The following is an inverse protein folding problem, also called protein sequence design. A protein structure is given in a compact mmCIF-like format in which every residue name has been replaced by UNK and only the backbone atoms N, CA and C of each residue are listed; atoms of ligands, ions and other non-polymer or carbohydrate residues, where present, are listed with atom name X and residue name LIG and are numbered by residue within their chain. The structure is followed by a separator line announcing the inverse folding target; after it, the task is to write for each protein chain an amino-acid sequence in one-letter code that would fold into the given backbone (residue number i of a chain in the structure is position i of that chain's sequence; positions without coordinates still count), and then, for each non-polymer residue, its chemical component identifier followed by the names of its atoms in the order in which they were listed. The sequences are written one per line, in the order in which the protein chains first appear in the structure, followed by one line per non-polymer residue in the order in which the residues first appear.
data_IF_048548709615
#
_entry.id   IF_048548709615
#
_cell.length_a   1.000
_cell.length_b   1.000
_cell.length_c   1.000
_cell.angle_alpha   90.00
_cell.angle_beta   90.00
_cell.angle_gamma   90.00
#
_symmetry.space_group_name_H-M   'P 1'
#
loop_
_entity.id
_entity.type
_entity.pdbx_description
1 polymer ?
#
# COMPACT_ATOMS: atom_id res chain seq x y z
N UNK A 1 -22.09 3.11 10.73
CA UNK A 1 -20.67 3.39 9.86
C UNK A 1 -19.48 3.14 10.31
N UNK A 2 -18.86 1.76 11.21
CA UNK A 2 -18.26 1.01 10.31
C UNK A 2 -17.33 0.21 9.91
N UNK A 3 -18.93 -0.32 8.88
CA UNK A 3 -18.71 -0.89 7.19
C UNK A 3 -17.86 0.30 6.12
N UNK A 4 -18.59 1.42 6.41
CA UNK A 4 -18.11 2.76 5.27
C UNK A 4 -16.68 2.83 5.82
N UNK A 5 -16.28 3.04 6.84
CA UNK A 5 -14.99 3.39 7.32
C UNK A 5 -14.16 2.19 6.45
N UNK A 6 -14.56 1.29 6.84
CA UNK A 6 -13.41 -0.22 6.30
C UNK A 6 -13.69 -0.21 4.78
N UNK A 7 -14.46 0.54 3.87
CA UNK A 7 -14.32 0.30 2.60
C UNK A 7 -13.72 1.54 2.21
N UNK A 8 -13.58 2.75 2.87
CA UNK A 8 -13.03 3.69 2.65
C UNK A 8 -11.35 3.60 2.96
N UNK A 9 -10.89 2.72 4.23
CA UNK A 9 -9.86 2.52 4.30
C UNK A 9 -9.23 1.33 2.98
N UNK A 10 -10.10 0.37 2.74
CA UNK A 10 -9.51 -0.36 1.28
C UNK A 10 -9.59 0.62 0.35
N UNK A 11 -10.14 1.47 -0.47
CA UNK A 11 -10.01 2.71 -1.26
C UNK A 11 -8.70 3.07 -0.85
N UNK A 12 -8.28 3.84 0.07
CA UNK A 12 -7.20 4.57 0.06
C UNK A 12 -5.40 3.57 0.08
N UNK A 13 -6.37 2.62 0.91
CA UNK A 13 -4.98 1.40 0.16
C UNK A 13 -4.70 1.10 -1.48
N UNK A 14 -6.20 0.80 -1.66
CA UNK A 14 -5.80 0.72 -3.12
C UNK A 14 -5.41 1.61 -4.02
N UNK A 15 -5.16 3.17 -3.96
CA UNK A 15 -4.92 4.45 -4.59
C UNK A 15 -3.83 4.27 -4.45
N UNK A 16 -2.88 3.79 -2.82
CA UNK A 16 -1.12 3.87 -2.47
C UNK A 16 -0.82 2.53 -3.36
N UNK A 17 -1.68 1.46 -4.13
CA UNK A 17 -0.78 0.14 -5.00
C UNK A 17 -1.11 0.85 -6.62
N UNK A 18 -1.78 1.66 -6.92
CA UNK A 18 -1.80 2.57 -8.57
C UNK A 18 -0.93 3.66 -8.64
N UNK A 19 -0.55 4.41 -7.75
CA UNK A 19 0.03 5.22 -7.89
C UNK A 19 1.92 4.68 -7.64
N UNK A 20 2.53 5.22 -8.31
CA UNK A 20 3.96 4.32 -7.98
C UNK A 20 5.02 5.53 -7.40
N UNK A 21 5.39 5.08 -6.25
CA UNK A 21 6.25 5.91 -5.07
C UNK A 21 5.45 6.10 -4.02
N UNK A 22 4.20 5.56 -3.85
CA UNK A 22 3.50 5.50 -3.06
C UNK A 22 3.35 3.93 -2.05
N UNK A 23 3.39 3.98 -1.08
CA UNK A 23 3.33 2.88 -0.25
C UNK A 23 1.66 2.34 0.45
N UNK A 24 1.33 1.17 -0.64
CA UNK A 24 0.02 0.38 -0.17
C UNK A 24 -0.06 0.17 1.27
N UNK A 25 1.30 -0.19 1.99
CA UNK A 25 1.12 -1.17 3.12
C UNK A 25 1.62 -0.42 4.42
N UNK A 26 2.38 1.06 4.15
CA UNK A 26 2.03 1.92 4.93
C UNK A 26 0.94 2.70 5.33
N UNK A 27 0.27 3.21 3.95
CA UNK A 27 -1.25 3.40 4.82
C UNK A 27 -1.90 2.20 5.28
N UNK A 28 -2.04 1.02 5.08
CA UNK A 28 -3.09 0.55 5.88
C UNK A 28 -2.48 0.61 7.22
N UNK A 29 -0.94 0.36 7.71
CA UNK A 29 -0.38 0.60 8.97
C UNK A 29 -0.74 1.94 9.57
N UNK A 30 -0.94 3.15 8.79
CA UNK A 30 -1.40 4.32 9.22
C UNK A 30 -3.20 4.34 9.51
N UNK A 31 -3.83 3.46 8.27
CA UNK A 31 -4.91 3.17 9.06
C UNK A 31 -5.38 2.09 10.15
N UNK A 32 -4.34 1.48 10.68
CA UNK A 32 -5.19 0.51 11.73
C UNK A 32 -5.45 -0.78 11.36
N UNK A 33 -5.23 -0.88 9.79
CA UNK A 33 -5.83 -2.10 9.14
C UNK A 33 -4.66 -3.48 8.86
N UNK A 34 -3.55 -3.17 8.56
CA UNK A 34 -2.34 -3.94 8.67
C UNK A 34 -2.74 -5.05 9.25
N UNK A 35 -2.02 -4.82 10.05
CA UNK A 35 -1.72 -6.03 11.38
C UNK A 35 -2.92 -7.04 11.30
N UNK A 36 -4.51 -6.61 11.59
CA UNK A 36 -5.74 -7.59 11.48
C UNK A 36 -5.10 -8.15 10.02
N UNK A 37 -5.52 -7.51 8.39
CA UNK A 37 -5.19 -8.19 7.27
C UNK A 37 -4.17 -9.04 7.21
N UNK A 38 -3.09 -8.76 7.79
CA UNK A 38 -1.46 -9.87 7.90
C UNK A 38 -1.87 -10.68 8.31
N UNK A 39 -2.64 -10.36 9.62
CA UNK A 39 -3.01 -12.13 10.90
C UNK A 39 -3.95 -12.74 9.59
N UNK A 40 -4.31 -12.27 9.39
CA UNK A 40 -5.79 -12.82 8.53
C UNK A 40 -5.25 -13.76 7.26
N UNK A 41 -4.26 -13.18 6.81
CA UNK A 41 -3.43 -13.87 5.14
C UNK A 41 -2.65 -14.97 5.93
N UNK A 42 -1.97 -14.60 7.19
CA UNK A 42 -1.05 -15.42 7.53
C UNK A 42 -1.68 -16.85 7.81
N UNK A 43 -2.96 -16.60 8.59
CA UNK A 43 -3.51 -17.99 9.03
C UNK A 43 -5.04 -18.33 8.10
N UNK A 44 -4.73 -18.37 6.78
CA UNK A 44 -6.03 -18.23 5.93
C UNK A 44 -7.13 -18.84 5.64
N UNK A 45 -6.68 -20.30 6.45
CA UNK A 45 -7.59 -21.27 6.58
C UNK A 45 -8.47 -21.44 7.91
N UNK A 46 -8.00 -20.57 8.93
CA UNK A 46 -8.75 -20.47 9.79
C UNK A 46 -9.26 -19.23 10.19
N UNK A 47 -8.85 -17.96 9.73
CA UNK A 47 -9.02 -16.85 10.22
C UNK A 47 -9.79 -15.98 9.15
N UNK A 48 -9.67 -16.60 7.44
CA UNK A 48 -10.42 -15.89 6.36
C UNK A 48 -11.67 -16.25 6.52
N UNK A 49 -12.53 -17.39 7.35
CA UNK A 49 -14.13 -17.48 6.99
C UNK A 49 -14.97 -16.99 8.42
N UNK A 50 -13.60 -16.95 9.49
CA UNK A 50 -14.11 -15.70 10.92
C UNK A 50 -13.90 -14.45 10.29
N UNK A 51 -13.43 -13.68 9.32
CA UNK A 51 -13.36 -12.30 9.14
C UNK A 51 -14.09 -12.39 7.91
N UNK A 52 -14.25 -12.91 6.69
CA UNK A 52 -15.06 -12.64 5.60
C UNK A 52 -15.67 -11.42 5.43
N UNK A 53 -16.56 -11.09 6.33
CA UNK A 53 -17.12 -10.09 6.43
C UNK A 53 -15.96 -8.59 6.36
N UNK A 54 -15.03 -8.75 6.75
CA UNK A 54 -13.98 -7.82 6.63
C UNK A 54 -13.09 -7.56 5.35
N UNK A 55 -12.82 -8.79 5.23
CA UNK A 55 -11.94 -9.07 3.92
C UNK A 55 -12.52 -8.64 2.39
N UNK A 56 -14.20 -8.85 2.64
CA UNK A 56 -14.59 -8.99 1.51
C UNK A 56 -15.01 -7.03 1.65
N UNK A 57 -15.51 -6.62 2.67
CA UNK A 57 -15.86 -4.49 2.61
C UNK A 57 -14.20 -4.24 2.38
N UNK A 58 -12.94 -4.63 3.03
CA UNK A 58 -11.80 -3.78 2.91
C UNK A 58 -11.47 -4.46 0.81
N UNK A 59 -11.43 -5.23 0.52
CA UNK A 59 -11.56 -5.99 -0.73
C UNK A 59 -12.57 -5.22 -1.82
N UNK A 60 -13.59 -5.13 -1.42
CA UNK A 60 -14.58 -4.14 -2.30
C UNK A 60 -14.13 -2.24 -2.33
N UNK A 61 -13.47 -1.84 -0.92
CA UNK A 61 -12.82 -0.45 -1.40
C UNK A 61 -11.60 -0.49 -2.19
N UNK A 62 -10.74 -1.48 -1.86
CA UNK A 62 -9.58 -1.58 -3.00
C UNK A 62 -9.84 -1.47 -4.34
N UNK A 63 -11.28 -2.96 -4.84
CA UNK A 63 -11.87 -2.83 -6.46
C UNK A 63 -12.14 -1.73 -6.85
N UNK A 64 -12.98 -0.92 -6.08
CA UNK A 64 -13.66 0.43 -6.11
C UNK A 64 -12.39 1.05 -6.90
N UNK A 65 -11.27 1.20 -5.93
CA UNK A 65 -10.19 2.26 -5.94
C UNK A 65 -9.40 1.70 -7.44
N UNK A 66 -9.40 0.74 -8.00
CA UNK A 66 -8.66 0.29 -8.80
C UNK A 66 -9.30 0.32 -10.37
N UNK A 67 -10.78 0.42 -10.28
CA UNK A 67 -11.79 0.23 -11.45
C UNK A 67 -11.74 2.12 -10.97
N UNK A 68 -11.88 2.87 -10.22
CA UNK A 68 -11.86 4.43 -10.52
C UNK A 68 -10.76 5.72 -10.12
N UNK A 69 -10.26 5.02 -9.93
CA UNK A 69 -8.60 5.91 -9.65
C UNK A 69 -7.69 5.29 -10.95
N UNK A 70 -7.88 4.20 -10.77
CA UNK A 70 -6.80 3.96 -12.13
C UNK A 70 -7.49 4.44 -13.96
N UNK A 71 -9.13 4.45 -13.95
CA UNK A 71 -9.58 4.93 -14.84
C UNK A 71 -9.18 6.61 -14.98
N UNK A 72 -9.07 7.32 -13.51
CA UNK A 72 -8.35 8.74 -13.38
C UNK A 72 -7.48 8.65 -14.11
N UNK A 73 -6.29 7.80 -13.55
CA UNK A 73 -4.83 7.97 -13.87
C UNK A 73 -5.02 7.48 -15.49
N UNK A 74 -5.64 6.68 -16.17
CA UNK A 74 -5.22 6.49 -17.50
C UNK A 74 -5.65 7.89 -18.27
N UNK A 75 -6.56 8.31 -17.56
CA UNK A 75 -6.79 10.10 -18.18
C UNK A 75 -5.92 10.73 -18.19
N UNK A 76 -5.48 11.01 -16.86
CA UNK A 76 -4.39 11.83 -16.77
C UNK A 76 -3.42 12.11 -17.65
N UNK A 77 -2.77 10.42 -17.90
CA UNK A 77 -1.93 10.23 -18.30
C UNK A 77 -1.62 10.13 -20.00
N UNK A 78 -3.64 10.30 -20.36
CA UNK A 78 -3.51 10.42 -22.10
C UNK A 78 -3.89 11.78 -22.04
N UNK A 79 -4.64 13.00 -21.14
CA UNK A 79 -4.48 14.15 -21.74
C UNK A 79 -3.19 14.68 -21.14
N UNK A 80 -2.51 14.54 -20.01
CA UNK A 80 -1.35 15.10 -19.52
C UNK A 80 -0.28 14.35 -18.93
N UNK A 81 0.30 13.45 -20.29
CA UNK A 81 1.13 12.71 -19.84
C UNK A 81 2.13 13.38 -19.19
N UNK A 82 2.94 14.37 -19.71
CA UNK A 82 4.45 15.36 -18.98
C UNK A 82 4.07 15.26 -17.59
N UNK A 83 2.79 16.31 -17.55
CA UNK A 83 2.91 16.64 -15.53
C UNK A 83 2.76 15.24 -15.03
N UNK A 84 1.66 14.69 -15.35
CA UNK A 84 0.94 13.46 -14.50
C UNK A 84 2.55 12.12 -14.42
N UNK A 85 3.41 12.29 -15.64
CA UNK A 85 4.88 11.15 -15.22
C UNK A 85 5.98 12.20 -14.34
N UNK A 86 5.82 13.66 -14.66
CA UNK A 86 7.05 14.51 -13.77
C UNK A 86 6.19 14.29 -12.16
N UNK A 87 5.21 14.16 -12.14
CA UNK A 87 4.76 14.23 -10.28
C UNK A 87 4.90 12.74 -9.95
N UNK A 88 4.73 12.01 -11.02
CA UNK A 88 5.08 10.45 -10.21
C UNK A 88 6.74 10.25 -10.40
N UNK A 89 7.85 10.77 -11.15
CA UNK A 89 9.16 10.61 -11.04
C UNK A 89 8.69 11.62 -9.79
N UNK A 90 8.68 12.88 -9.36
CA UNK A 90 9.03 13.52 -8.15
C UNK A 90 8.33 12.43 -6.73
N UNK A 91 7.12 11.96 -6.68
CA UNK A 91 6.96 10.93 -6.10
C UNK A 91 8.01 9.31 -5.59
N UNK A 92 8.27 9.06 -6.48
CA UNK A 92 9.47 8.20 -6.49
C UNK A 92 10.60 8.80 -5.92
N UNK A 93 10.88 10.15 -6.14
CA UNK A 93 12.64 10.65 -5.94
C UNK A 93 12.19 11.12 -4.57
N UNK A 94 10.83 11.69 -4.05
CA UNK A 94 10.73 11.90 -2.73
C UNK A 94 11.08 9.97 -1.52
N UNK A 95 10.67 8.78 -2.37
CA UNK A 95 11.35 8.02 -1.42
C UNK A 95 12.51 7.80 -1.11
N UNK A 96 13.60 8.49 -1.90
CA UNK A 96 15.26 8.45 -1.83
C UNK A 96 15.62 8.41 -0.48
N UNK A 97 15.51 9.67 0.20
CA UNK A 97 15.68 10.02 1.58
C UNK A 97 15.47 8.86 2.42
N UNK A 98 14.54 8.32 2.30
CA UNK A 98 14.34 7.27 3.30
C UNK A 98 14.79 5.96 3.48
N UNK A 99 15.63 5.60 1.56
CA UNK A 99 16.45 4.72 1.59
C UNK A 99 17.76 4.52 1.98
N UNK A 100 17.96 5.87 1.57
CA UNK A 100 19.37 6.56 2.52
C UNK A 100 19.23 6.72 3.80
N UNK A 101 18.55 6.92 4.90
CA UNK A 101 18.06 6.86 6.28
C UNK A 101 18.72 5.33 7.10
N UNK A 102 17.78 4.18 5.90
CA UNK A 102 18.17 3.17 5.83
C UNK A 102 18.96 2.16 5.84
N UNK A 103 19.72 2.57 5.20
CA UNK A 103 21.21 1.96 4.66
C UNK A 103 22.20 2.63 5.60
N UNK A 104 21.85 3.89 6.07
CA UNK A 104 22.95 4.34 7.44
C UNK A 104 22.74 3.99 8.73
N UNK A 105 21.82 2.92 9.26
CA UNK A 105 21.15 2.87 9.64
C UNK A 105 21.74 1.65 9.57
N UNK A 106 22.20 0.45 9.31
CA UNK A 106 22.57 -0.72 9.15
C UNK A 106 24.41 -0.16 9.13
N UNK A 107 24.79 0.10 10.05
CA UNK A 107 26.24 -0.45 10.24
C UNK A 107 25.88 -1.56 10.77
N UNK A 108 27.23 -2.26 9.41
CA UNK A 108 27.41 -3.69 9.21
C UNK A 108 27.99 -4.15 10.69
N UNK A 109 27.12 -5.16 11.01
CA UNK A 109 27.11 -6.02 12.32
C UNK A 109 27.67 -7.46 11.44
N UNK A 110 29.15 -7.12 11.39
CA UNK A 110 30.20 -8.00 10.87
C UNK A 110 30.35 -9.43 11.37
N UNK A 111 29.42 -9.62 12.85
CA UNK A 111 29.35 -10.90 13.30
C UNK A 111 28.89 -12.25 12.44
N UNK A 112 27.76 -11.74 11.82
CA UNK A 112 26.89 -12.55 11.03
C UNK A 112 27.65 -13.75 9.74
N UNK A 113 28.55 -12.76 9.67
CA UNK A 113 29.30 -13.34 8.35
C UNK A 113 30.68 -14.36 8.67
N UNK A 114 30.83 -13.95 9.95
CA UNK A 114 32.15 -15.10 10.50
C UNK A 114 31.07 -16.17 10.96
N UNK A 115 29.96 -16.12 11.49
CA UNK A 115 29.29 -17.23 11.66
C UNK A 115 28.39 -18.52 11.05
N UNK A 116 29.30 -18.45 9.94
CA UNK A 116 28.46 -19.28 8.57
C UNK A 116 29.92 -19.99 8.05
#
# INVERSE_FOLDING_TARGET
MEDIKLVLKGFIVGIGKIIPGISGAMLAISLGIYEKAVGIISNIKTELFKNIKFVFLLGMGVLLSIVLFGNLINFLLSNFYLPTTLLFIGLICGTIPNIFKDINQKEIEYIDIILL
#
